data_IF_837391561324
#
_entry.id   IF_837391561324
#
_cell.length_a   1.000
_cell.length_b   1.000
_cell.length_c   1.000
_cell.angle_alpha   90.00
_cell.angle_beta   90.00
_cell.angle_gamma   90.00
#
_symmetry.space_group_name_H-M   'P 1'
#
loop_
_entity.id
_entity.type
_entity.pdbx_description
1 polymer ?
#
# COMPACT_ATOMS: atom_id res chain seq x y z
N UNK A 1 3.70 2.55 7.87
CA UNK A 1 2.92 3.43 7.00
C UNK A 1 1.33 2.98 7.68
N UNK A 2 1.02 4.32 7.67
CA UNK A 2 -0.71 4.68 8.49
C UNK A 2 -1.00 4.56 6.73
N UNK A 3 -0.86 4.05 5.54
CA UNK A 3 -1.48 4.31 4.27
C UNK A 3 -2.28 2.96 4.18
N UNK A 4 -2.60 1.82 4.67
CA UNK A 4 -3.75 0.29 5.21
C UNK A 4 -4.54 1.37 5.79
N UNK A 5 -4.29 2.22 6.81
CA UNK A 5 -5.76 2.63 7.85
C UNK A 5 -6.09 3.44 6.91
N UNK A 6 -5.24 4.32 6.38
CA UNK A 6 -6.23 5.14 5.10
C UNK A 6 -6.68 4.85 4.11
N UNK A 7 -6.42 3.56 3.40
CA UNK A 7 -6.83 3.16 2.37
C UNK A 7 -8.41 2.90 3.10
N UNK A 8 -8.30 1.65 4.21
CA UNK A 8 -9.05 1.20 4.83
C UNK A 8 -10.59 2.37 5.21
N UNK A 9 -10.24 3.38 5.51
CA UNK A 9 -11.22 4.29 6.36
C UNK A 9 -11.26 5.46 4.94
N UNK A 10 -11.13 4.97 3.70
CA UNK A 10 -11.23 5.72 2.58
C UNK A 10 -11.98 4.85 1.54
N UNK A 11 -12.08 3.23 1.74
CA UNK A 11 -12.81 2.69 0.93
C UNK A 11 -14.21 1.89 2.02
N UNK A 12 -14.39 2.14 3.38
CA UNK A 12 -15.15 1.36 4.35
C UNK A 12 -16.25 2.66 4.84
N UNK A 13 -15.72 3.73 5.19
CA UNK A 13 -16.38 4.81 5.68
C UNK A 13 -16.35 6.03 4.79
N UNK A 14 -16.51 5.97 3.28
CA UNK A 14 -16.77 7.34 2.01
C UNK A 14 -17.76 6.68 1.08
N UNK A 15 -18.62 7.38 0.71
CA UNK A 15 -19.53 7.17 -0.46
C UNK A 15 -19.26 6.21 -1.33
N UNK A 16 -18.13 5.46 -1.18
CA UNK A 16 -17.01 4.38 -1.65
C UNK A 16 -17.15 3.31 -1.56
N UNK A 17 -17.75 3.49 -0.25
CA UNK A 17 -18.10 1.73 0.42
C UNK A 17 -18.85 0.37 -0.74
N UNK A 18 -20.23 1.32 -1.11
CA UNK A 18 -20.81 0.60 -2.26
C UNK A 18 -20.23 -0.80 -3.01
N UNK A 19 -19.25 -0.35 -3.59
CA UNK A 19 -18.27 -0.93 -4.37
C UNK A 19 -17.40 -1.39 -3.72
N UNK A 20 -16.50 -0.95 -3.29
CA UNK A 20 -15.63 -1.27 -2.11
C UNK A 20 -15.68 -2.21 -1.31
N UNK A 21 -16.99 -2.43 -0.33
CA UNK A 21 -16.69 -3.45 0.98
C UNK A 21 -16.63 -4.86 0.55
N UNK A 22 -15.62 -4.85 1.22
CA UNK A 22 -15.59 -6.50 0.93
C UNK A 22 -14.61 -7.10 0.05
N UNK A 23 -14.43 -5.98 -0.80
CA UNK A 23 -13.44 -6.10 -1.86
C UNK A 23 -11.77 -6.28 -1.25
N UNK A 24 -10.97 -7.54 -1.03
CA UNK A 24 -9.61 -7.68 -1.56
C UNK A 24 -8.80 -9.00 -2.26
N UNK A 25 -8.69 -8.06 -3.21
CA UNK A 25 -7.80 -9.31 -3.75
C UNK A 25 -6.53 -9.17 -3.90
N UNK A 26 -6.03 -10.54 -3.46
CA UNK A 26 -4.77 -11.04 -3.35
C UNK A 26 -3.71 -9.99 -4.39
N UNK A 27 -3.71 -10.34 -5.56
CA UNK A 27 -3.24 -9.32 -6.46
C UNK A 27 -3.93 -8.49 -7.54
N UNK A 28 -4.11 -7.16 -6.93
CA UNK A 28 -5.06 -5.96 -7.39
C UNK A 28 -4.04 -5.78 -8.74
N UNK A 29 -5.38 -5.31 -9.22
CA UNK A 29 -4.94 -5.08 -11.01
C UNK A 29 -3.68 -4.03 -11.24
N UNK A 30 -2.77 -4.16 -12.30
CA UNK A 30 -1.58 -3.50 -12.07
C UNK A 30 -1.70 -1.96 -13.09
N UNK A 31 -2.67 -1.78 -13.91
CA UNK A 31 -2.71 -1.15 -14.76
C UNK A 31 -3.40 -0.36 -14.08
N UNK A 32 -4.35 -0.62 -13.11
CA UNK A 32 -5.26 0.65 -12.36
C UNK A 32 -4.44 1.20 -10.66
N UNK A 33 -3.14 -0.03 -10.37
CA UNK A 33 -2.66 0.68 -9.49
C UNK A 33 -2.02 1.66 -9.74
N UNK A 34 -0.98 1.52 -10.91
CA UNK A 34 -0.41 2.27 -12.10
C UNK A 34 -0.96 3.62 -11.98
N UNK A 35 -2.09 3.50 -12.58
CA UNK A 35 -2.97 5.02 -12.76
C UNK A 35 -3.57 5.43 -12.24
N UNK A 36 -3.60 5.07 -10.87
CA UNK A 36 -3.81 5.28 -9.80
C UNK A 36 -2.76 6.29 -8.71
N UNK A 37 -1.73 5.78 -8.73
CA UNK A 37 -0.30 6.28 -8.00
C UNK A 37 0.03 7.15 -9.08
N UNK A 38 -0.12 7.37 -10.41
CA UNK A 38 0.25 8.05 -11.67
C UNK A 38 -0.59 9.52 -11.40
N UNK A 39 -1.83 9.50 -11.21
CA UNK A 39 -3.14 10.07 -11.24
C UNK A 39 -2.66 11.18 -10.09
N UNK A 40 -2.42 10.43 -8.73
CA UNK A 40 -2.04 11.33 -7.33
C UNK A 40 -0.48 11.99 -7.52
N UNK A 41 0.40 11.35 -7.97
CA UNK A 41 1.69 11.76 -8.34
C UNK A 41 1.27 13.42 -9.07
N UNK A 42 0.77 13.25 -9.90
CA UNK A 42 0.59 14.19 -11.11
C UNK A 42 -0.48 15.75 -10.45
N UNK A 43 -1.69 15.09 -9.77
CA UNK A 43 -2.72 15.58 -9.30
C UNK A 43 -3.08 15.76 -7.87
N UNK A 44 -2.30 15.03 -7.04
CA UNK A 44 -2.68 15.10 -5.57
C UNK A 44 -3.69 13.98 -5.26
N UNK A 45 -4.05 13.38 -4.17
CA UNK A 45 -4.56 12.42 -3.55
C UNK A 45 -5.97 12.45 -3.73
N UNK A 46 -6.19 14.30 -3.31
CA UNK A 46 -7.96 14.34 -3.17
C UNK A 46 -8.08 14.66 -4.62
N UNK A 47 -7.79 14.61 -6.00
CA UNK A 47 -8.49 14.40 -7.17
C UNK A 47 -8.16 13.46 -7.57
N UNK A 48 -6.96 12.21 -7.31
CA UNK A 48 -7.28 10.76 -7.84
C UNK A 48 -8.28 10.52 -6.52
N UNK A 49 -8.66 10.60 -5.34
CA UNK A 49 -10.08 10.20 -5.11
C UNK A 49 -11.35 10.68 -5.42
N UNK A 50 -11.48 11.45 -5.74
CA UNK A 50 -12.82 12.03 -6.61
C UNK A 50 -12.43 11.05 -7.49
N UNK A 51 -11.71 11.09 -8.53
CA UNK A 51 -11.97 10.59 -9.79
C UNK A 51 -12.03 8.58 -9.26
N UNK A 52 -11.93 8.10 -8.18
CA UNK A 52 -12.73 7.02 -8.07
C UNK A 52 -13.86 7.20 -7.75
N UNK A 53 -14.74 7.59 -7.31
CA UNK A 53 -15.92 8.38 -7.53
C UNK A 53 -16.93 8.47 -9.04
N UNK A 54 -16.09 9.32 -9.62
CA UNK A 54 -16.41 9.39 -10.91
C UNK A 54 -16.41 8.13 -11.66
N UNK A 55 -14.99 7.46 -11.36
CA UNK A 55 -14.89 6.16 -12.47
C UNK A 55 -16.35 4.85 -12.33
N UNK A 56 -16.32 4.90 -10.30
CA UNK A 56 -17.16 3.95 -9.91
C UNK A 56 -19.11 4.50 -10.51
N UNK A 57 -19.16 6.12 -10.91
CA UNK A 57 -20.84 6.30 -11.27
C UNK A 57 -20.67 6.09 -13.06
N UNK A 58 -19.35 6.48 -14.11
CA UNK A 58 -19.77 6.73 -15.22
C UNK A 58 -19.07 6.28 -15.78
N UNK A 59 -18.11 4.80 -15.25
CA UNK A 59 -17.03 3.90 -15.67
C UNK A 59 -17.66 2.74 -15.92
N UNK A 60 -17.10 1.28 -16.26
CA UNK A 60 -17.30 0.30 -16.54
C UNK A 60 -16.38 -0.56 -15.65
N UNK A 61 -15.89 -0.07 -14.76
CA UNK A 61 -14.79 -0.44 -13.78
C UNK A 61 -15.20 -1.20 -13.20
N UNK A 62 -14.41 -2.45 -12.78
CA UNK A 62 -15.47 -3.61 -11.49
C UNK A 62 -14.42 -3.26 -10.72
N UNK A 63 -15.40 -3.50 -9.40
CA UNK A 63 -14.97 -3.22 -8.00
C UNK A 63 -13.56 -3.71 -7.41
N UNK A 64 -12.65 -4.56 -8.45
CA UNK A 64 -11.55 -5.04 -8.37
C UNK A 64 -10.59 -4.03 -8.63
N UNK A 65 -10.67 -3.83 -9.91
CA UNK A 65 -10.42 -2.23 -10.33
C UNK A 65 -10.34 -1.08 -9.69
N UNK A 66 -11.18 -0.24 -9.46
CA UNK A 66 -11.93 0.64 -8.63
C UNK A 66 -11.00 0.53 -7.00
N UNK A 67 -11.00 -0.71 -6.49
CA UNK A 67 -10.16 -0.91 -5.58
C UNK A 67 -8.81 -0.83 -5.82
N UNK A 68 -7.82 -1.28 -6.75
CA UNK A 68 -6.93 -1.00 -7.28
C UNK A 68 -6.21 0.32 -7.34
N UNK A 69 -6.75 0.93 -8.37
CA UNK A 69 -6.53 2.58 -8.59
C UNK A 69 -6.86 3.25 -7.54
N UNK A 70 -7.92 3.02 -6.56
CA UNK A 70 -7.72 3.69 -4.72
C UNK A 70 -6.57 3.23 -4.07
N UNK A 71 -6.17 2.01 -4.12
CA UNK A 71 -4.64 1.86 -3.57
C UNK A 71 -3.94 2.53 -3.94
N UNK A 72 -3.49 2.64 -5.45
CA UNK A 72 -2.34 3.01 -5.89
C UNK A 72 -2.03 4.37 -5.79
N UNK A 73 -3.50 4.93 -5.56
CA UNK A 73 -3.71 6.66 -4.74
C UNK A 73 -3.18 6.68 -3.69
N UNK A 74 -3.46 6.01 -3.08
CA UNK A 74 -3.12 6.40 -1.27
C UNK A 74 -1.51 5.97 -1.07
N UNK A 75 -1.25 4.75 -1.53
CA UNK A 75 0.28 4.61 -1.76
C UNK A 75 1.36 5.59 -2.77
N UNK A 76 0.95 6.07 -3.25
CA UNK A 76 1.66 7.05 -3.90
C UNK A 76 2.81 7.77 -3.06
N UNK A 77 2.11 8.58 -2.16
CA UNK A 77 2.81 9.27 -0.87
C UNK A 77 4.07 8.55 -0.89
N UNK A 78 4.01 7.05 -0.22
CA UNK A 78 5.05 6.44 0.67
C UNK A 78 5.87 6.82 -0.45
N UNK A 79 5.56 5.57 -1.79
CA UNK A 79 6.33 5.31 -3.34
C UNK A 79 7.31 6.44 -3.34
N UNK A 80 6.62 7.40 -3.56
CA UNK A 80 7.13 9.38 -4.08
C UNK A 80 8.40 9.47 -3.10
N UNK A 81 7.93 9.48 -1.33
CA UNK A 81 8.82 9.25 -0.36
C UNK A 81 10.12 8.50 -0.65
N UNK A 82 9.94 7.03 -0.78
CA UNK A 82 10.72 5.95 -1.19
C UNK A 82 11.92 6.09 -2.07
N UNK A 83 11.26 6.71 -3.04
CA UNK A 83 11.73 7.32 -4.63
C UNK A 83 12.86 8.22 -4.31
N UNK A 84 13.10 9.31 -3.17
CA UNK A 84 13.93 9.98 -2.88
C UNK A 84 15.48 9.09 -1.93
N UNK A 85 14.64 8.44 -0.81
CA UNK A 85 14.99 8.45 0.12
C UNK A 85 15.58 6.77 0.07
N UNK A 86 15.46 5.88 -1.02
CA UNK A 86 15.82 4.58 -0.92
C UNK A 86 16.84 4.14 -2.16
N UNK A 87 17.36 5.49 -2.64
CA UNK A 87 17.92 5.13 -4.09
C UNK A 87 19.61 4.24 -3.30
N UNK A 88 19.77 3.04 -4.41
CA UNK A 88 21.14 2.38 -3.94
C UNK A 88 21.13 1.71 -2.78
N UNK A 89 19.88 1.34 -2.07
CA UNK A 89 19.51 0.45 -0.93
C UNK A 89 18.67 -0.96 -1.53
N UNK A 90 19.01 -1.71 -0.86
CA UNK A 90 17.91 -3.21 -0.74
C UNK A 90 16.52 -2.56 -0.50
N UNK A 91 15.27 -2.67 -0.71
CA UNK A 91 14.36 -2.48 -0.54
C UNK A 91 13.16 -3.77 0.06
N UNK A 92 13.19 -4.32 1.22
CA UNK A 92 12.59 -5.43 1.37
C UNK A 92 10.84 -5.20 1.44
N UNK A 93 10.07 -5.89 1.03
CA UNK A 93 8.54 -5.23 1.37
C UNK A 93 7.90 -6.35 1.94
N UNK A 94 7.66 -6.23 3.46
CA UNK A 94 7.11 -7.62 4.25
C UNK A 94 5.42 -7.02 4.54
N UNK A 95 4.52 -7.94 4.73
CA UNK A 95 3.63 -7.96 5.02
C UNK A 95 2.17 -8.86 4.60
N UNK A 96 1.45 -8.35 4.80
CA UNK A 96 0.26 -9.49 3.69
C UNK A 96 0.02 -8.60 2.67
N UNK A 97 -0.58 -9.79 1.38
CA UNK A 97 -1.26 -9.40 0.58
C UNK A 97 -2.58 -8.63 0.98
N UNK A 98 -3.52 -7.33 0.09
CA UNK A 98 -2.74 -6.99 -1.50
C UNK A 98 -1.78 -5.80 -1.04
N UNK A 99 -1.30 -5.81 0.29
CA UNK A 99 -0.38 -4.16 -0.04
C UNK A 99 1.12 -4.47 -0.09
N UNK A 100 1.66 -5.53 0.45
CA UNK A 100 2.71 -6.25 0.14
C UNK A 100 3.10 -6.14 -1.31
N UNK A 101 1.99 -6.76 -2.20
CA UNK A 101 2.32 -6.93 -3.56
C UNK A 101 1.92 -5.52 -4.02
N UNK A 102 1.11 -4.81 -3.77
CA UNK A 102 0.97 -3.24 -4.63
C UNK A 102 2.28 -2.34 -4.11
N UNK A 103 2.95 -2.25 -3.10
CA UNK A 103 3.97 -1.89 -2.79
C UNK A 103 4.98 -2.15 -3.46
N UNK A 104 5.56 -3.43 -3.79
CA UNK A 104 6.35 -3.82 -4.29
C UNK A 104 6.46 -3.29 -5.97
N UNK A 105 5.15 -4.09 -5.89
CA UNK A 105 4.75 -3.23 -7.75
C UNK A 105 5.26 -1.97 -8.21
N UNK A 106 4.23 -1.19 -7.04
CA UNK A 106 4.34 0.76 -7.33
C UNK A 106 6.36 0.75 -7.21
N UNK A 107 6.71 0.63 -6.18
CA UNK A 107 8.27 1.02 -6.36
C UNK A 107 9.16 0.76 -7.46
N UNK A 108 8.72 -0.79 -8.00
CA UNK A 108 9.92 -0.99 -9.04
C UNK A 108 9.21 -0.21 -9.91
N UNK A 109 8.20 0.13 -10.75
CA UNK A 109 7.51 0.20 -11.52
C UNK A 109 7.36 1.85 -11.45
N UNK A 110 7.26 2.62 -10.46
CA UNK A 110 6.80 4.06 -10.39
C UNK A 110 8.02 4.88 -9.78
N UNK A 111 9.18 4.31 -8.98
CA UNK A 111 10.29 4.56 -8.47
C UNK A 111 11.31 4.19 -8.93
N UNK A 112 11.51 2.75 -9.94
CA UNK A 112 12.68 2.38 -10.44
C UNK A 112 13.66 1.71 -8.98
N UNK A 113 13.16 1.23 -8.15
CA UNK A 113 13.43 0.95 -7.01
C UNK A 113 14.16 -0.91 -6.71
N UNK A 114 14.82 -1.09 -6.46
CA UNK A 114 14.95 -2.88 -6.49
C UNK A 114 14.05 -3.05 -5.21
N UNK A 115 12.74 -3.60 -5.55
CA UNK A 115 12.03 -4.00 -4.44
C UNK A 115 11.67 -5.36 -4.22
N UNK A 116 12.03 -6.31 -3.40
CA UNK A 116 12.00 -7.66 -2.96
C UNK A 116 10.48 -8.10 -2.17
N UNK A 117 9.48 -8.76 -2.37
CA UNK A 117 8.76 -9.19 -1.56
C UNK A 117 9.48 -10.80 -0.73
N UNK A 118 9.07 -9.97 0.65
CA UNK A 118 9.21 -11.07 1.96
C UNK A 118 8.11 -12.13 1.59
N UNK A 119 8.35 -13.45 1.58
CA UNK A 119 7.09 -14.30 1.84
C UNK A 119 6.21 -13.88 3.24
N UNK A 120 5.07 -14.05 3.32
CA UNK A 120 3.96 -13.51 4.36
C UNK A 120 4.00 -14.84 5.61
N UNK A 121 4.76 -15.73 5.38
CA UNK A 121 5.10 -16.48 6.65
C UNK A 121 6.29 -15.74 7.25
N UNK A 122 7.56 -16.08 6.84
CA UNK A 122 8.53 -14.64 6.99
C UNK A 122 8.48 -13.33 7.67
N UNK A 123 7.37 -13.05 7.18
CA UNK A 123 6.74 -11.57 7.43
C UNK A 123 6.60 -11.56 8.88
N UNK A 124 5.51 -12.34 9.16
CA UNK A 124 4.79 -12.57 10.28
C UNK A 124 5.38 -12.98 11.62
N UNK A 125 6.58 -13.97 11.08
CA UNK A 125 7.84 -14.15 12.18
C UNK A 125 8.59 -13.47 12.19
N UNK A 126 9.02 -12.33 11.68
CA UNK A 126 9.77 -11.49 11.67
C UNK A 126 9.66 -10.42 12.67
N UNK A 127 8.09 -10.15 12.78
CA UNK A 127 7.54 -9.22 13.71
C UNK A 127 7.32 -9.77 14.72
N UNK A 128 6.74 -10.72 15.18
CA UNK A 128 6.75 -11.80 16.46
C UNK A 128 8.76 -11.62 17.21
N UNK A 129 9.19 -11.67 16.51
CA UNK A 129 10.89 -12.34 16.45
C UNK A 129 11.42 -10.65 17.23
N UNK A 130 11.04 -9.84 16.08
CA UNK A 130 11.68 -8.00 16.20
C UNK A 130 10.92 -7.88 17.86
N UNK A 131 9.68 -8.13 17.98
CA UNK A 131 9.10 -7.71 19.38
C UNK A 131 9.72 -8.56 20.09
N UNK A 132 10.30 -9.65 20.57
CA UNK A 132 10.66 -10.24 21.64
C UNK A 132 11.68 -9.87 22.02
N UNK A 133 12.72 -9.14 20.67
CA UNK A 133 14.35 -8.91 21.03
C UNK A 133 13.99 -7.36 21.24
N UNK A 134 12.90 -6.48 21.14
CA UNK A 134 12.66 -5.19 22.08
C UNK A 134 12.48 -5.28 23.47
N UNK A 135 11.78 -6.20 23.56
CA UNK A 135 11.17 -6.83 25.10
C UNK A 135 12.20 -7.17 26.01
N UNK A 136 13.31 -8.32 25.29
CA UNK A 136 14.41 -8.48 26.28
C UNK A 136 15.21 -7.76 26.37
N UNK A 137 15.93 -6.42 25.65
CA UNK A 137 16.42 -5.49 25.58
C UNK A 137 16.15 -4.27 26.24
N UNK A 138 14.79 -4.44 26.89
CA UNK A 138 14.19 -3.25 27.92
C UNK A 138 14.14 -3.69 29.18
N UNK A 139 13.90 -5.32 29.43
CA UNK A 139 14.33 -6.04 30.26
C UNK A 139 15.58 -5.55 30.85
N UNK A 140 17.42 -5.85 30.12
CA UNK A 140 17.93 -5.50 30.44
C UNK A 140 18.39 -4.36 30.68
N UNK A 141 18.07 -3.25 30.11
CA UNK A 141 17.90 -1.82 30.81
C UNK A 141 17.18 -1.20 31.93
N UNK A 142 16.47 -2.21 32.71
CA UNK A 142 15.95 -2.38 33.76
C UNK A 142 16.52 -2.51 34.89
N UNK A 143 17.27 -3.73 34.76
CA UNK A 143 18.08 -4.49 35.44
C UNK A 143 19.90 -4.39 35.81
N UNK A 144 20.57 -3.24 34.82
CA UNK A 144 21.70 -3.19 34.90
C UNK A 144 21.24 -1.48 35.55
#
# INVERSE_FOLDING_TARGET
>A
SLSGELFRAVAENTILREKLMGVYPKKPDRDRLLAGCTCAAERGVNEALFKVRIRQKFCTDTSEQLFSFLLGAVLCADVERLRRDGRGRRILVGGSDPLRFAYAFLLRECAGLAAEEIPEAISEYAAAYGAEQIALALEKRKNG
#
